data_IF_919264705679
#
_entry.id   IF_919264705679
#
_cell.length_a   1.000
_cell.length_b   1.000
_cell.length_c   1.000
_cell.angle_alpha   90.00
_cell.angle_beta   90.00
_cell.angle_gamma   90.00
#
_symmetry.space_group_name_H-M   'P 1'
#
loop_
_entity.id
_entity.type
_entity.pdbx_description
1 polymer ?
#
# COMPACT_ATOMS: atom_id res chain seq x y z
N UNK A 1 -54.86 12.32 18.26
CA UNK A 1 -54.00 11.07 17.75
C UNK A 1 -53.19 10.68 17.18
N UNK A 2 -52.05 10.92 17.02
CA UNK A 2 -50.65 10.43 16.61
C UNK A 2 -49.94 9.11 17.34
N UNK A 3 -50.01 7.98 16.64
CA UNK A 3 -49.99 6.30 17.07
C UNK A 3 -48.34 6.47 16.45
N UNK A 4 -46.95 7.01 17.07
CA UNK A 4 -45.78 6.15 16.89
C UNK A 4 -45.27 4.86 17.07
N UNK A 5 -45.14 4.18 15.42
CA UNK A 5 -44.78 2.64 15.55
C UNK A 5 -43.45 2.79 15.88
N UNK A 6 -43.24 1.89 17.52
CA UNK A 6 -41.87 1.49 17.79
C UNK A 6 -41.37 0.36 17.25
N UNK A 7 -40.43 0.04 16.55
CA UNK A 7 -39.94 -1.21 15.94
C UNK A 7 -38.53 -1.55 16.80
N UNK A 8 -39.25 -2.60 17.59
CA UNK A 8 -38.30 -3.60 18.23
C UNK A 8 -37.40 -5.07 17.89
N UNK A 9 -36.39 -3.97 18.28
CA UNK A 9 -35.21 -5.13 17.58
C UNK A 9 -34.75 -6.11 19.05
N UNK A 10 -35.70 -7.53 19.11
CA UNK A 10 -34.68 -7.99 20.25
C UNK A 10 -33.81 -8.62 20.37
N UNK A 11 -32.35 -7.59 20.37
CA UNK A 11 -31.09 -8.18 20.33
C UNK A 11 -30.89 -8.24 22.30
N UNK A 12 -30.91 -9.39 23.06
CA UNK A 12 -30.42 -9.51 24.29
C UNK A 12 -28.96 -10.06 24.48
N UNK A 13 -28.20 -8.83 24.92
CA UNK A 13 -26.68 -9.62 24.92
C UNK A 13 -26.80 -10.18 26.36
N UNK A 14 -25.74 -11.33 26.40
CA UNK A 14 -25.47 -12.16 27.47
C UNK A 14 -24.47 -10.91 28.34
N UNK A 15 -24.79 -11.57 29.72
CA UNK A 15 -24.34 -11.42 30.77
C UNK A 15 -22.70 -11.57 31.01
N UNK A 16 -22.05 -11.02 30.90
CA UNK A 16 -20.86 -10.87 32.02
C UNK A 16 -19.56 -12.05 32.46
N UNK A 17 -18.61 -11.54 31.86
CA UNK A 17 -17.83 -12.64 31.70
C UNK A 17 -16.14 -11.52 31.95
N UNK A 18 -15.60 -12.12 32.68
CA UNK A 18 -14.32 -10.76 33.50
C UNK A 18 -13.32 -11.30 32.35
N UNK A 19 -13.53 -10.21 31.18
CA UNK A 19 -12.27 -10.38 30.63
C UNK A 19 -10.59 -10.05 31.35
N UNK A 20 -9.86 -10.85 31.55
CA UNK A 20 -8.59 -10.35 32.39
C UNK A 20 -7.73 -9.61 31.11
N UNK A 21 -6.90 -8.53 31.98
CA UNK A 21 -5.92 -7.54 30.74
C UNK A 21 -4.80 -8.03 30.57
N UNK A 22 -4.62 -8.89 29.18
CA UNK A 22 -4.06 -9.70 28.22
C UNK A 22 -2.99 -8.13 27.90
N UNK A 23 -2.03 -7.53 28.38
CA UNK A 23 -1.05 -6.76 28.90
C UNK A 23 -0.30 -6.71 27.38
N UNK A 24 0.29 -7.23 26.08
CA UNK A 24 1.09 -7.37 25.38
C UNK A 24 2.04 -6.50 24.98
N UNK A 25 2.90 -6.77 25.48
CA UNK A 25 4.18 -6.40 25.90
C UNK A 25 4.75 -5.93 24.51
N UNK A 26 4.50 -6.59 23.36
CA UNK A 26 5.10 -6.42 21.92
C UNK A 26 4.92 -4.97 20.89
N UNK A 27 3.79 -4.59 21.28
CA UNK A 27 3.45 -3.51 20.17
C UNK A 27 4.72 -2.07 20.73
N UNK A 28 5.18 -1.63 21.54
CA UNK A 28 5.72 -0.85 22.09
C UNK A 28 7.31 -0.97 21.20
N UNK A 29 7.59 -2.15 21.41
CA UNK A 29 9.23 -2.25 20.56
C UNK A 29 8.97 -2.90 19.13
N UNK A 30 8.32 -3.01 18.65
CA UNK A 30 7.90 -2.67 16.90
C UNK A 30 8.01 -1.71 16.67
N UNK A 31 6.70 -0.96 17.19
CA UNK A 31 7.18 0.83 17.29
C UNK A 31 8.26 1.95 17.25
N UNK A 32 8.94 1.07 18.15
CA UNK A 32 10.44 2.05 18.33
C UNK A 32 11.47 1.71 17.48
N UNK A 33 11.03 0.68 16.69
CA UNK A 33 12.54 0.18 15.67
C UNK A 33 11.94 1.75 14.63
N UNK A 34 10.86 1.67 13.69
CA UNK A 34 10.39 2.27 13.19
C UNK A 34 10.67 4.16 12.91
N UNK A 35 10.85 4.60 14.32
CA UNK A 35 11.60 6.24 14.70
C UNK A 35 13.07 5.81 14.60
N UNK A 36 13.78 4.81 14.39
CA UNK A 36 15.32 4.58 13.73
C UNK A 36 15.90 4.57 12.39
N UNK A 37 14.57 4.04 11.50
CA UNK A 37 14.53 3.99 10.24
C UNK A 37 14.16 5.02 9.13
N UNK A 38 13.35 5.86 9.98
CA UNK A 38 12.72 7.12 9.20
C UNK A 38 14.06 8.50 9.51
N UNK A 39 14.81 8.12 10.55
CA UNK A 39 15.62 8.94 10.65
C UNK A 39 17.10 9.25 9.72
N UNK A 40 16.88 7.73 9.37
CA UNK A 40 18.05 7.72 8.13
C UNK A 40 17.86 8.09 6.42
N UNK A 41 16.61 8.73 6.44
CA UNK A 41 16.02 9.34 5.35
C UNK A 41 16.54 10.80 4.95
N UNK A 42 17.52 11.35 6.21
CA UNK A 42 17.72 12.89 6.00
C UNK A 42 19.33 12.64 5.59
N UNK A 43 19.99 13.19 4.74
CA UNK A 43 21.02 13.71 4.00
C UNK A 43 22.13 13.19 4.00
N UNK A 44 22.56 12.28 3.10
CA UNK A 44 24.10 12.25 2.97
C UNK A 44 24.69 11.93 1.62
N UNK A 45 25.09 12.96 1.23
CA UNK A 45 26.22 13.27 -0.19
C UNK A 45 27.67 12.67 0.80
N UNK A 46 27.67 11.13 0.31
CA UNK A 46 28.66 10.47 -0.01
C UNK A 46 29.06 9.43 -0.71
N UNK A 47 29.27 8.85 -1.75
CA UNK A 47 29.94 7.42 -2.04
C UNK A 47 30.75 8.27 -2.76
N UNK A 48 31.86 7.24 -2.11
CA UNK A 48 33.35 7.12 -2.54
C UNK A 48 33.63 6.70 -3.92
N UNK A 49 34.41 7.00 -5.15
CA UNK A 49 34.55 6.13 -5.97
C UNK A 49 35.37 4.98 -5.86
N UNK A 50 34.92 3.92 -6.09
CA UNK A 50 35.62 2.15 -6.30
C UNK A 50 35.73 2.07 -8.01
N UNK A 51 36.81 2.54 -8.28
CA UNK A 51 37.57 2.21 -9.77
C UNK A 51 37.80 0.21 -9.78
N UNK A 52 36.85 -0.44 -10.46
CA UNK A 52 37.51 -1.65 -10.65
C UNK A 52 37.76 -1.64 -12.48
N UNK A 53 38.50 -1.63 -12.90
CA UNK A 53 38.65 -1.86 -14.61
C UNK A 53 37.84 -3.00 -15.06
N UNK A 54 36.90 -3.23 -16.01
CA UNK A 54 36.45 -4.20 -16.69
C UNK A 54 35.97 -3.57 -17.90
N UNK A 55 36.65 -3.87 -19.34
CA UNK A 55 36.43 -3.48 -20.34
C UNK A 55 35.46 -3.85 -21.50
N UNK A 56 34.26 -4.09 -21.48
CA UNK A 56 33.46 -4.45 -22.76
C UNK A 56 32.06 -3.81 -22.62
N UNK A 57 31.96 -2.76 -24.10
CA UNK A 57 30.51 -3.11 -24.62
C UNK A 57 29.67 -2.08 -23.93
N UNK A 58 29.54 -0.88 -24.89
CA UNK A 58 28.22 -0.18 -24.51
C UNK A 58 27.48 -0.38 -25.39
N UNK A 59 26.40 -1.53 -24.99
CA UNK A 59 25.16 -0.91 -25.04
C UNK A 59 24.38 -0.55 -24.64
N UNK A 60 23.46 0.62 -25.14
CA UNK A 60 22.36 1.20 -24.66
C UNK A 60 21.07 0.32 -24.31
N UNK A 61 21.42 -0.60 -23.06
CA UNK A 61 19.94 -1.57 -22.17
C UNK A 61 19.23 -0.90 -22.05
N UNK A 62 18.26 -1.05 -23.17
CA UNK A 62 16.85 -0.43 -23.32
C UNK A 62 16.01 -1.01 -22.20
N UNK A 63 15.36 -0.42 -21.61
CA UNK A 63 14.84 -1.00 -20.12
C UNK A 63 13.55 -1.56 -20.99
N UNK A 64 13.73 -2.87 -21.06
CA UNK A 64 12.94 -3.89 -22.06
C UNK A 64 11.42 -3.81 -21.16
N UNK A 65 10.39 -2.99 -21.49
CA UNK A 65 8.95 -2.96 -21.08
C UNK A 65 8.54 -4.09 -21.58
N UNK A 66 8.98 -4.71 -22.50
CA UNK A 66 7.43 -5.44 -23.17
C UNK A 66 6.91 -7.00 -21.80
N UNK A 67 7.83 -7.20 -20.59
CA UNK A 67 7.13 -7.82 -19.70
C UNK A 67 6.44 -6.83 -18.56
N UNK A 68 6.45 -5.90 -19.05
CA UNK A 68 5.74 -4.95 -18.03
C UNK A 68 4.20 -4.77 -18.39
N UNK A 69 3.37 -4.87 -17.86
CA UNK A 69 1.76 -4.99 -17.85
C UNK A 69 1.69 -2.67 -18.23
N UNK A 70 1.20 -2.53 -18.78
CA UNK A 70 1.19 -0.55 -19.07
C UNK A 70 -0.34 -0.09 -18.88
N UNK A 71 -0.30 0.55 -17.67
CA UNK A 71 -1.08 0.62 -17.10
C UNK A 71 -1.68 2.31 -17.94
N UNK A 72 -1.06 3.49 -17.88
CA UNK A 72 -0.99 4.59 -18.69
C UNK A 72 -0.38 4.70 -19.87
N UNK A 73 -0.58 4.68 -20.74
CA UNK A 73 -0.05 4.74 -22.02
C UNK A 73 0.88 5.32 -22.34
N UNK A 74 2.07 4.39 -22.31
CA UNK A 74 3.67 5.57 -22.58
C UNK A 74 3.86 6.18 -21.19
N UNK A 75 3.49 5.94 -20.03
CA UNK A 75 4.24 6.89 -19.04
C UNK A 75 3.92 6.05 -17.52
N UNK A 76 2.77 5.01 -17.60
CA UNK A 76 2.78 4.03 -15.93
C UNK A 76 2.79 2.86 -16.59
N UNK A 77 3.73 2.24 -15.78
CA UNK A 77 4.00 0.23 -15.76
C UNK A 77 3.74 -0.37 -14.53
N UNK A 78 3.26 -1.88 -14.21
CA UNK A 78 3.40 -2.41 -13.66
C UNK A 78 4.42 -3.88 -13.79
N UNK A 79 5.27 -4.18 -13.15
CA UNK A 79 6.32 -4.83 -13.56
C UNK A 79 5.90 -5.95 -12.10
N UNK A 80 5.99 -7.28 -12.54
CA UNK A 80 6.31 -8.10 -12.04
C UNK A 80 7.57 -9.16 -12.10
N UNK A 81 8.69 -9.48 -11.66
CA UNK A 81 9.61 -9.65 -12.17
C UNK A 81 10.48 -10.35 -11.49
N UNK A 82 11.90 -11.67 -11.35
CA UNK A 82 12.78 -12.15 -10.51
C UNK A 82 13.45 -10.90 -10.73
N UNK A 83 14.06 -10.27 -11.36
CA UNK A 83 14.64 -9.34 -11.92
C UNK A 83 14.60 -7.81 -12.04
N UNK A 84 14.54 -7.02 -11.10
CA UNK A 84 14.11 -5.75 -11.54
C UNK A 84 14.76 -4.77 -13.02
N UNK A 85 13.35 -4.11 -13.68
CA UNK A 85 14.19 -3.87 -14.96
C UNK A 85 14.94 -2.26 -14.33
N UNK A 86 15.65 -1.72 -15.37
CA UNK A 86 16.99 -0.59 -15.08
C UNK A 86 16.27 0.72 -15.39
N UNK A 87 16.93 1.30 -15.02
CA UNK A 87 16.68 2.87 -14.54
C UNK A 87 17.10 3.45 -16.22
N UNK A 88 16.45 4.39 -16.52
CA UNK A 88 16.87 5.11 -17.47
C UNK A 88 16.85 6.87 -17.49
N UNK A 89 17.84 7.43 -18.09
CA UNK A 89 17.24 8.68 -18.03
C UNK A 89 15.70 9.95 -18.62
N UNK A 90 14.63 8.88 -18.79
CA UNK A 90 13.68 9.24 -18.88
C UNK A 90 12.66 8.11 -18.21
N UNK A 91 13.01 7.14 -17.46
CA UNK A 91 12.17 5.92 -17.08
C UNK A 91 13.09 5.54 -15.47
N UNK A 92 11.82 6.28 -14.75
CA UNK A 92 12.09 5.37 -13.05
C UNK A 92 11.37 4.13 -13.02
N UNK A 93 12.43 3.48 -12.36
CA UNK A 93 11.71 2.02 -11.41
C UNK A 93 11.94 1.89 -10.14
N UNK A 94 10.48 2.03 -9.97
CA UNK A 94 10.51 2.31 -8.02
C UNK A 94 10.42 0.95 -7.68
N UNK A 95 10.84 -0.31 -6.72
CA UNK A 95 10.12 -1.42 -5.96
C UNK A 95 9.65 -0.94 -4.30
N UNK A 96 9.05 -1.74 -3.89
CA UNK A 96 8.64 -1.06 -2.30
C UNK A 96 8.96 -2.24 -1.91
N UNK A 97 8.71 -3.72 -2.04
CA UNK A 97 9.09 -4.48 -1.24
C UNK A 97 9.33 -4.56 -0.34
N UNK A 98 10.89 -4.23 -0.19
CA UNK A 98 11.33 -3.65 1.03
C UNK A 98 11.46 -2.79 2.07
N UNK A 99 10.50 -1.23 1.14
CA UNK A 99 10.81 -0.05 1.71
C UNK A 99 9.06 -0.08 2.52
N UNK A 100 7.84 -0.81 2.18
CA UNK A 100 7.14 -0.23 2.46
C UNK A 100 6.66 -2.09 3.32
N UNK A 101 7.18 -2.27 4.60
CA UNK A 101 6.50 -3.39 5.23
C UNK A 101 5.60 -3.69 5.82
N UNK A 102 4.82 -4.45 6.05
CA UNK A 102 3.42 -4.72 6.83
C UNK A 102 4.11 -5.50 7.83
N UNK A 103 3.84 -5.16 8.97
CA UNK A 103 4.11 -6.23 10.08
C UNK A 103 2.89 -6.53 10.64
N UNK A 104 2.83 -8.04 9.68
CA UNK A 104 1.93 -9.07 10.23
C UNK A 104 2.15 -9.05 12.18
N UNK A 105 0.83 -9.50 12.05
CA UNK A 105 0.12 -9.95 13.92
C UNK A 105 0.05 -11.28 14.08
N UNK A 106 -0.06 -12.04 12.99
CA UNK A 106 -0.03 -13.34 12.63
C UNK A 106 0.17 -13.62 11.12
N UNK A 107 -0.65 -14.33 10.40
CA UNK A 107 -0.24 -14.86 8.63
C UNK A 107 -1.14 -13.32 7.94
N UNK A 108 -1.51 -12.98 8.44
CA UNK A 108 -2.24 -11.44 7.67
C UNK A 108 -0.21 -10.94 7.19
N UNK A 109 -1.14 -10.38 5.94
CA UNK A 109 0.23 -9.83 5.31
C UNK A 109 -0.20 -8.15 4.45
N UNK A 110 -1.11 -7.75 5.11
CA UNK A 110 -1.54 -6.57 4.37
C UNK A 110 -3.19 -6.41 4.65
N UNK A 111 -3.87 -5.35 3.45
CA UNK A 111 -2.87 -4.72 2.51
C UNK A 111 -2.00 -3.58 3.36
N UNK A 112 -1.24 -2.91 2.78
CA UNK A 112 -0.74 -1.81 3.45
C UNK A 112 -1.13 -0.69 4.03
N UNK A 113 -1.13 0.00 5.29
CA UNK A 113 -1.53 0.92 5.81
C UNK A 113 -1.53 2.21 5.11
N UNK A 114 -2.98 3.09 5.22
CA UNK A 114 -3.13 4.31 4.55
C UNK A 114 -2.12 5.50 4.37
N UNK A 115 -0.89 5.03 5.42
CA UNK A 115 0.27 6.23 5.48
C UNK A 115 0.92 5.76 4.38
N UNK A 116 1.37 4.47 4.50
CA UNK A 116 1.79 4.06 2.82
C UNK A 116 1.84 4.30 1.50
N UNK A 117 0.30 4.11 1.69
CA UNK A 117 -1.05 4.33 0.17
C UNK A 117 -0.56 6.06 0.04
N UNK A 118 -0.64 6.73 1.25
CA UNK A 118 -0.36 8.08 0.82
C UNK A 118 1.29 8.57 0.53
N UNK A 119 1.94 8.05 0.78
CA UNK A 119 3.91 8.21 0.56
C UNK A 119 3.65 7.77 -0.47
N UNK A 120 3.29 6.63 -1.33
CA UNK A 120 3.09 5.98 -2.29
C UNK A 120 2.81 6.72 -3.20
N UNK A 121 1.24 7.19 -3.10
CA UNK A 121 0.83 8.27 -4.27
C UNK A 121 1.72 9.26 -4.21
N UNK A 122 2.25 10.11 -3.37
CA UNK A 122 3.13 11.23 -3.33
C UNK A 122 4.71 11.10 -4.42
N UNK A 123 4.99 9.76 -3.95
CA UNK A 123 5.83 9.14 -4.65
C UNK A 123 5.71 8.98 -6.11
N UNK A 124 4.92 8.15 -6.35
CA UNK A 124 4.78 8.30 -8.05
C UNK A 124 4.32 9.77 -8.73
N UNK A 125 3.26 10.97 -7.81
CA UNK A 125 3.58 11.85 -8.37
C UNK A 125 4.48 13.12 -8.66
N UNK A 126 5.44 12.75 -7.64
CA UNK A 126 6.93 13.15 -7.48
C UNK A 126 7.96 13.05 -8.94
N UNK A 127 7.58 11.47 -9.19
CA UNK A 127 8.50 11.04 -10.59
C UNK A 127 7.79 11.47 -11.75
N UNK A 128 6.57 12.06 -12.04
CA UNK A 128 5.78 12.32 -12.92
C UNK A 128 6.61 13.98 -13.29
N UNK A 129 7.11 14.42 -12.30
CA UNK A 129 7.72 15.67 -12.41
C UNK A 129 9.31 15.73 -12.74
N UNK A 130 9.45 14.49 -13.13
CA UNK A 130 11.03 14.37 -13.38
C UNK A 130 11.39 13.25 -14.46
N UNK A 131 10.59 12.17 -14.25
CA UNK A 131 10.71 10.80 -16.03
C UNK A 131 9.42 11.28 -16.35
N UNK A 132 9.48 11.15 -17.88
CA UNK A 132 8.24 10.78 -18.87
C UNK A 132 7.31 9.04 -18.63
N UNK A 133 8.74 8.29 -17.91
CA UNK A 133 7.81 6.57 -17.86
C UNK A 133 8.09 7.02 -16.09
N UNK A 134 7.31 5.69 -15.23
CA UNK A 134 7.48 5.48 -14.18
C UNK A 134 7.15 4.07 -14.50
N UNK A 135 7.87 2.59 -13.70
CA UNK A 135 7.51 1.73 -13.85
C UNK A 135 7.75 1.06 -12.08
N UNK A 136 6.33 0.39 -11.51
CA UNK A 136 6.50 -0.14 -10.27
C UNK A 136 6.69 -1.67 -10.28
N UNK A 137 7.68 -1.68 -9.64
CA UNK A 137 8.31 -3.28 -10.21
C UNK A 137 8.24 -3.57 -8.47
N UNK A 138 7.61 -5.27 -8.25
CA UNK A 138 7.62 -5.99 -7.54
C UNK A 138 8.00 -7.52 -7.63
N UNK A 139 8.60 -7.79 -6.94
CA UNK A 139 9.19 -9.57 -7.19
C UNK A 139 7.70 -10.39 -7.21
N UNK A 140 8.08 -11.46 -7.76
CA UNK A 140 7.54 -12.73 -7.70
C UNK A 140 6.69 -13.60 -6.76
N UNK A 141 6.57 -12.68 -5.49
CA UNK A 141 6.06 -13.22 -3.86
C UNK A 141 4.42 -13.02 -3.90
N UNK A 142 3.73 -13.83 -3.74
CA UNK A 142 2.20 -13.64 -3.05
C UNK A 142 1.52 -12.13 -2.46
N UNK A 143 2.89 -12.06 -1.64
CA UNK A 143 2.87 -10.79 -0.35
C UNK A 143 3.10 -9.14 -1.33
N UNK A 144 4.29 -9.25 -2.52
CA UNK A 144 4.30 -8.20 -2.74
C UNK A 144 3.32 -7.89 -4.23
N UNK A 145 3.26 -8.95 -4.63
CA UNK A 145 1.87 -8.84 -5.53
C UNK A 145 0.84 -8.09 -5.59
N UNK A 146 0.42 -8.58 -4.40
CA UNK A 146 -0.72 -8.03 -3.90
C UNK A 146 -0.88 -6.60 -3.35
N UNK A 147 0.29 -6.34 -2.44
CA UNK A 147 0.49 -4.87 -2.02
C UNK A 147 0.52 -4.26 -3.14
N UNK A 148 1.46 -4.72 -3.91
CA UNK A 148 2.07 -3.90 -5.13
C UNK A 148 0.97 -3.40 -5.93
N UNK A 149 0.49 -4.33 -6.02
CA UNK A 149 -1.32 -4.34 -6.85
C UNK A 149 -2.04 -3.27 -6.19
N UNK A 150 -2.25 -3.39 -5.14
CA UNK A 150 -2.98 -2.66 -4.06
C UNK A 150 -2.58 -1.08 -3.72
N UNK A 151 -1.64 -0.54 -3.71
CA UNK A 151 -0.50 0.60 -3.87
C UNK A 151 -0.91 1.37 -4.85
N UNK A 152 -0.83 0.42 -6.22
CA UNK A 152 -1.39 0.95 -7.61
C UNK A 152 -2.36 0.96 -7.99
N UNK A 153 -3.60 0.80 -8.02
CA UNK A 153 -5.11 0.60 -7.29
C UNK A 153 -5.18 1.64 -7.16
N UNK A 154 -4.46 2.51 -5.58
CA UNK A 154 -4.99 3.65 -4.96
C UNK A 154 -4.35 4.63 -5.15
N UNK A 155 -3.11 4.85 -5.95
CA UNK A 155 -2.76 5.47 -6.69
C UNK A 155 -3.74 5.99 -8.18
N UNK A 156 -4.09 5.02 -9.11
CA UNK A 156 -5.03 5.18 -10.00
C UNK A 156 -6.12 5.79 -9.54
N UNK A 157 -7.17 5.37 -8.23
CA UNK A 157 -8.22 6.36 -7.77
C UNK A 157 -7.76 6.98 -7.07
N UNK A 158 -6.72 7.59 -6.52
CA UNK A 158 -6.62 8.93 -5.77
C UNK A 158 -6.06 10.14 -6.98
N UNK A 159 -5.14 9.85 -7.62
CA UNK A 159 -4.50 10.79 -8.39
C UNK A 159 -4.89 10.62 -9.99
N UNK A 160 -4.91 9.45 -10.67
CA UNK A 160 -5.58 9.56 -11.79
C UNK A 160 -7.31 9.53 -11.76
N UNK A 161 -7.93 9.52 -10.81
CA UNK A 161 -9.72 9.20 -10.64
C UNK A 161 -10.19 8.37 -11.52
N UNK A 162 -9.19 7.12 -11.55
CA UNK A 162 -9.85 6.24 -12.18
C UNK A 162 -10.95 5.60 -11.33
N UNK A 163 -12.71 4.73 -12.18
CA UNK A 163 -12.90 3.67 -11.85
C UNK A 163 -12.24 2.53 -11.35
N UNK A 164 -12.82 1.48 -9.93
CA UNK A 164 -12.64 0.07 -10.28
C UNK A 164 -12.55 -0.50 -11.58
N UNK A 165 -13.60 -0.41 -12.08
CA UNK A 165 -14.14 -0.88 -13.94
C UNK A 165 -12.30 -0.64 -14.51
N UNK A 166 -12.03 0.46 -14.71
CA UNK A 166 -10.82 0.86 -15.40
C UNK A 166 -9.24 0.25 -14.93
N UNK A 167 -9.39 0.09 -13.16
CA UNK A 167 -8.41 -0.64 -12.79
C UNK A 167 -8.58 -2.44 -13.49
N UNK A 168 -10.01 -2.93 -13.34
CA UNK A 168 -10.16 -4.14 -13.43
C UNK A 168 -9.47 -4.64 -15.34
N UNK A 169 -10.20 -3.20 -16.05
CA UNK A 169 -9.83 -3.64 -17.10
C UNK A 169 -8.14 -3.35 -17.59
N UNK A 170 -7.69 -2.57 -17.07
CA UNK A 170 -6.17 -2.27 -16.68
C UNK A 170 -5.40 -3.42 -16.14
N UNK A 171 -5.88 -4.12 -15.18
CA UNK A 171 -4.88 -5.32 -15.15
C UNK A 171 -4.73 -6.45 -15.15
N UNK A 172 -6.30 -6.86 -15.54
CA UNK A 172 -7.19 -7.86 -16.45
C UNK A 172 -7.68 -8.60 -14.77
N UNK A 173 -9.30 -9.20 -15.58
CA UNK A 173 -9.58 -9.81 -14.11
C UNK A 173 -9.06 -11.30 -13.70
N UNK A 174 -8.35 -11.62 -14.94
CA UNK A 174 -7.51 -13.24 -14.44
C UNK A 174 -6.42 -12.47 -13.60
N UNK A 175 -5.50 -12.09 -13.86
CA UNK A 175 -4.56 -11.45 -13.02
C UNK A 175 -5.01 -11.00 -11.35
N UNK A 176 -6.00 -10.19 -11.54
CA UNK A 176 -6.41 -9.88 -10.26
C UNK A 176 -6.82 -10.97 -9.36
N UNK A 177 -8.40 -11.65 -9.88
CA UNK A 177 -8.19 -13.47 -9.19
C UNK A 177 -6.85 -13.92 -8.91
N UNK A 178 -5.90 -13.89 -9.56
CA UNK A 178 -5.00 -14.70 -9.07
C UNK A 178 -3.92 -14.66 -7.77
N UNK A 179 -4.32 -13.45 -7.72
CA UNK A 179 -3.82 -12.25 -6.49
C UNK A 179 -4.08 -13.60 -5.02
N UNK A 180 -3.32 -13.60 -4.21
CA UNK A 180 -3.63 -14.01 -2.42
C UNK A 180 -4.71 -12.87 -2.15
N UNK A 181 -5.98 -13.21 -1.65
CA UNK A 181 -6.55 -12.43 -0.97
C UNK A 181 -5.63 -12.19 0.36
N UNK A 182 -5.99 -10.92 0.90
CA UNK A 182 -5.36 -9.98 2.62
C UNK A 182 -6.79 -11.03 3.21
N UNK A 183 -6.29 -11.57 4.74
CA UNK A 183 -6.84 -12.47 5.46
C UNK A 183 -6.87 -11.26 7.17
N UNK A 184 -7.83 -11.84 7.62
CA UNK A 184 -7.61 -11.10 9.56
C UNK A 184 -6.27 -11.46 10.08
N UNK A 185 -6.15 -11.35 11.26
CA UNK A 185 -4.67 -11.07 12.24
C UNK A 185 -5.01 -12.10 13.02
N UNK A 186 -6.06 -12.88 13.37
CA UNK A 186 -6.45 -13.97 14.24
C UNK A 186 -5.54 -14.92 13.64
N UNK A 187 -5.76 -15.72 14.96
CA UNK A 187 -5.47 -17.35 14.75
C UNK A 187 -6.25 -18.51 14.12
N UNK A 188 -6.04 -18.68 13.29
CA UNK A 188 -7.07 -19.69 12.14
C UNK A 188 -7.24 -19.77 11.16
N UNK A 189 -8.31 -21.37 10.24
CA UNK A 189 -8.88 -20.63 9.01
C UNK A 189 -9.04 -19.19 9.16
N UNK A 190 -8.95 -18.79 7.30
CA UNK A 190 -9.35 -17.42 7.11
C UNK A 190 -11.01 -17.77 6.41
N UNK A 191 -11.28 -17.09 6.92
CA UNK A 191 -13.10 -17.51 6.98
C UNK A 191 -13.47 -16.56 5.75
N UNK A 192 -13.18 -15.01 5.67
CA UNK A 192 -13.55 -13.80 5.09
C UNK A 192 -12.33 -13.19 4.51
N UNK A 193 -12.03 -14.25 3.58
CA UNK A 193 -10.70 -13.48 2.94
C UNK A 193 -11.29 -11.95 1.92
N UNK A 194 -10.47 -10.92 1.82
CA UNK A 194 -10.78 -9.73 1.26
C UNK A 194 -9.82 -9.92 -0.11
N UNK A 195 -10.33 -9.38 -1.21
CA UNK A 195 -9.96 -9.25 -2.73
C UNK A 195 -8.67 -7.93 -2.67
N UNK A 196 -7.71 -7.58 -3.31
CA UNK A 196 -6.95 -6.37 -3.83
C UNK A 196 -8.83 -5.53 -4.46
N UNK A 197 -9.40 -6.13 -5.11
CA UNK A 197 -10.53 -5.20 -5.75
C UNK A 197 -11.60 -5.07 -4.69
N UNK A 198 -11.44 -5.37 -3.35
CA UNK A 198 -12.49 -5.15 -2.27
C UNK A 198 -12.19 -3.90 -1.55
N UNK A 199 -10.64 -3.96 -1.27
CA UNK A 199 -10.24 -3.03 -0.32
C UNK A 199 -9.48 -2.02 -1.41
N UNK A 200 -9.51 -1.83 -2.47
CA UNK A 200 -9.41 -0.81 -3.66
C UNK A 200 -11.66 0.20 -3.82
N UNK A 201 -11.88 -0.81 -3.73
CA UNK A 201 -13.33 -0.50 -3.46
C UNK A 201 -13.99 0.21 -2.03
N UNK A 202 -13.46 0.43 -0.87
CA UNK A 202 -13.60 0.88 0.34
C UNK A 202 -12.31 2.06 0.11
N UNK A 203 -11.34 1.95 -0.43
CA UNK A 203 -10.71 3.00 -0.93
C UNK A 203 -11.34 4.29 -1.96
N UNK A 204 -11.98 3.64 -3.00
CA UNK A 204 -12.83 4.80 -3.55
C UNK A 204 -13.86 5.06 -3.10
N UNK A 205 -14.51 4.56 -2.10
CA UNK A 205 -15.39 5.42 -1.46
C UNK A 205 -15.10 5.96 -0.29
N UNK A 206 -13.76 5.80 0.83
CA UNK A 206 -13.07 6.47 1.21
C UNK A 206 -12.83 8.25 0.80
N UNK A 207 -12.50 7.62 -0.60
CA UNK A 207 -12.19 8.76 -1.34
C UNK A 207 -13.71 10.05 -1.76
N UNK A 208 -14.80 9.40 -2.16
CA UNK A 208 -15.86 9.68 -2.22
C UNK A 208 -16.72 10.01 -1.33
N UNK A 209 -16.81 9.69 0.27
CA UNK A 209 -16.86 10.23 1.13
C UNK A 209 -15.71 11.47 2.07
N UNK A 210 -15.07 11.88 1.30
CA UNK A 210 -13.91 12.93 1.86
C UNK A 210 -13.52 12.11 3.38
N UNK A 211 -13.23 10.58 3.58
CA UNK A 211 -12.71 10.37 4.77
C UNK A 211 -11.33 10.36 4.44
N UNK A 212 -10.57 10.29 3.33
CA UNK A 212 -9.38 10.64 2.83
C UNK A 212 -9.28 11.79 1.55
N UNK A 213 -8.19 12.41 1.71
CA UNK A 213 -7.86 13.85 1.13
C UNK A 213 -6.25 13.32 0.75
N UNK A 214 -5.69 13.35 -0.76
CA UNK A 214 -4.26 13.90 -0.73
C UNK A 214 -3.75 14.83 0.26
N UNK A 215 -4.72 16.10 -0.10
CA UNK A 215 -3.87 17.32 0.58
C UNK A 215 -4.57 17.48 1.83
N UNK A 216 -5.01 16.51 2.76
CA UNK A 216 -5.50 16.71 4.26
C UNK A 216 -5.02 15.54 4.74
N UNK A 217 -4.42 14.54 4.82
CA UNK A 217 -3.81 13.10 4.92
C UNK A 217 -2.60 13.64 5.61
N UNK A 218 -2.01 13.69 6.79
CA UNK A 218 -1.06 13.97 7.68
C UNK A 218 0.00 13.12 8.28
N UNK A 219 0.80 12.43 7.53
CA UNK A 219 1.50 11.29 7.51
C UNK A 219 2.39 11.58 9.60
N UNK A 220 2.68 12.18 9.26
CA UNK A 220 3.32 12.77 11.01
C UNK A 220 2.77 13.05 12.29
N UNK A 221 1.33 12.94 11.90
CA UNK A 221 0.31 12.66 12.81
C UNK A 221 -0.35 11.62 13.15
N UNK A 222 -0.34 11.04 12.15
CA UNK A 222 -0.86 9.20 11.78
C UNK A 222 0.23 8.74 12.65
N UNK A 223 1.72 8.91 12.18
CA UNK A 223 2.85 8.03 12.72
C UNK A 223 2.60 8.55 14.63
N UNK A 224 2.59 10.12 14.95
CA UNK A 224 2.70 9.88 16.27
C UNK A 224 1.67 9.23 17.07
N UNK A 225 0.10 9.65 16.04
CA UNK A 225 -1.07 8.36 17.23
C UNK A 225 -0.20 7.20 17.12
N UNK A 226 0.02 6.80 16.20
CA UNK A 226 0.44 5.26 16.14
C UNK A 226 1.17 5.21 17.49
N UNK A 227 2.35 6.12 17.57
CA UNK A 227 3.66 5.34 18.35
C UNK A 227 3.21 5.96 20.11
N UNK A 228 2.88 6.96 19.85
CA UNK A 228 2.47 7.05 21.85
C UNK A 228 0.85 6.92 22.00
N UNK A 229 -0.26 6.39 21.18
CA UNK A 229 -1.34 5.91 21.60
C UNK A 229 -1.97 4.36 21.18
N UNK A 230 -0.86 4.20 20.21
CA UNK A 230 -1.83 2.77 19.05
C UNK A 230 -2.55 3.24 18.95
N UNK A 231 -2.88 4.37 18.23
CA UNK A 231 -4.34 4.93 17.52
C UNK A 231 -3.96 5.31 15.99
N UNK A 232 -5.07 5.19 15.61
CA UNK A 232 -5.74 5.76 14.46
C UNK A 232 -6.77 6.09 13.94
N UNK A 233 -6.75 7.43 13.03
CA UNK A 233 -8.58 7.93 12.51
C UNK A 233 -9.05 6.84 11.28
N UNK A 234 -10.16 6.49 11.77
CA UNK A 234 -10.75 5.64 10.41
C UNK A 234 -11.73 6.77 9.68
N UNK A 235 -12.47 7.21 10.47
CA UNK A 235 -13.72 8.82 9.89
C UNK A 235 -12.82 10.05 10.24
N UNK A 236 -12.13 11.15 9.66
CA UNK A 236 -11.69 11.89 10.17
C UNK A 236 -13.07 12.72 10.89
N UNK A 237 -13.14 13.61 12.30
CA UNK A 237 -13.91 14.65 12.96
C UNK A 237 -15.05 13.54 13.36
N UNK A 238 -14.50 12.86 13.71
CA UNK A 238 -15.92 11.22 14.46
C UNK A 238 -15.27 10.80 16.01
#
# INVERSE_FOLDING_TARGET
>A
MSSGVGFDTGYKAPAGGSVGAYKSKKSSAAYARNSRQTAAYGDDRTLRASKTTSNAGAGAETTSTKDCKELITGKLYFSKARSKPFDSQQCKVINIDNAYLYEGYNSDFGPLTLNFVHKFVKEIDNMFGKYSKVIHHCSPSYKAEANGTFLMGCYLIISQKWSIKQISEAFGGSYLNSLRPFRDAGVGPDDFPLTVIDCLKGMERAVQLNWYSKGGFDCFEFEQMLKHGDLSWVVPDQ
#
